data_IF_010832566132
#
_entry.id   IF_010832566132
#
_cell.length_a   1.000
_cell.length_b   1.000
_cell.length_c   1.000
_cell.angle_alpha   90.00
_cell.angle_beta   90.00
_cell.angle_gamma   90.00
#
_symmetry.space_group_name_H-M   'P 1'
#
loop_
_entity.id
_entity.type
_entity.pdbx_description
1 polymer ?
#
# COMPACT_ATOMS: atom_id res chain seq x y z
N UNK A 1 -0.27 0.55 21.71
CA UNK A 1 1.20 0.70 21.90
C UNK A 1 1.20 -0.78 21.05
N UNK A 2 2.45 -0.74 20.32
CA UNK A 2 2.61 -1.04 19.68
C UNK A 2 4.11 -0.75 18.79
N UNK A 3 5.14 -0.93 19.03
CA UNK A 3 6.11 -1.78 19.09
C UNK A 3 6.98 -1.68 17.65
N UNK A 4 8.07 -1.18 17.56
CA UNK A 4 9.11 -0.97 16.94
C UNK A 4 9.08 -1.78 15.87
N UNK A 5 8.46 -1.26 14.22
CA UNK A 5 8.32 -1.79 13.35
C UNK A 5 9.44 -1.27 12.78
N UNK A 6 10.32 -2.34 12.61
CA UNK A 6 11.58 -2.20 11.86
C UNK A 6 11.22 -2.02 10.45
N UNK A 7 11.13 -0.53 9.90
CA UNK A 7 10.97 -0.42 8.73
C UNK A 7 11.93 -1.25 7.28
N UNK A 8 11.28 -1.97 7.08
CA UNK A 8 12.12 -3.09 6.37
C UNK A 8 11.74 -2.58 5.19
N UNK A 9 13.40 -2.05 4.51
CA UNK A 9 13.96 -1.44 3.25
C UNK A 9 13.93 -2.68 2.43
N UNK A 10 12.77 -3.37 2.15
CA UNK A 10 12.92 -4.67 0.96
C UNK A 10 13.57 -3.70 -0.84
N UNK A 11 13.86 -2.79 -0.68
CA UNK A 11 14.08 -1.95 -1.89
C UNK A 11 12.94 -2.47 -2.87
N UNK A 12 11.89 -2.56 -3.19
CA UNK A 12 10.73 -2.77 -3.97
C UNK A 12 9.58 -1.58 -3.71
N UNK A 13 8.86 -1.87 -4.85
CA UNK A 13 7.96 -1.02 -4.81
C UNK A 13 6.54 -1.14 -4.65
N UNK A 14 5.20 -0.82 -4.09
CA UNK A 14 4.45 -1.19 -3.93
C UNK A 14 2.88 0.15 -4.50
N UNK A 15 1.89 -0.68 -4.88
CA UNK A 15 0.69 -0.28 -4.71
C UNK A 15 -0.52 -0.30 -3.88
N UNK A 16 -1.44 0.20 -4.12
CA UNK A 16 -2.70 -0.50 -2.55
C UNK A 16 -3.70 -0.12 -3.12
N UNK A 17 -4.46 -1.49 -3.49
CA UNK A 17 -5.88 -1.55 -4.68
C UNK A 17 -6.71 -1.44 -3.26
N UNK A 18 -7.80 -1.00 -3.53
CA UNK A 18 -8.84 -0.91 -3.15
C UNK A 18 -10.63 -1.80 -3.81
N UNK A 19 -11.18 -2.07 -3.31
CA UNK A 19 -12.82 -2.37 -3.36
C UNK A 19 -13.12 -1.79 -3.07
N UNK A 20 -14.24 -0.58 -3.64
CA UNK A 20 -15.37 0.43 -3.25
C UNK A 20 -16.75 -0.65 -2.94
N UNK A 21 -16.70 -1.27 -4.16
CA UNK A 21 -18.35 -1.88 -4.63
C UNK A 21 -17.89 -3.34 -4.83
N UNK A 22 -17.47 -4.00 -4.03
CA UNK A 22 -16.91 -5.38 -4.10
C UNK A 22 -16.73 -6.23 -5.21
N UNK A 23 -16.66 -5.72 -6.62
CA UNK A 23 -16.47 -6.26 -7.44
C UNK A 23 -15.51 -5.45 -8.72
N UNK A 24 -15.34 -3.99 -8.08
CA UNK A 24 -14.09 -3.33 -8.85
C UNK A 24 -12.78 -3.07 -7.98
N UNK A 25 -12.02 -3.24 -8.59
CA UNK A 25 -10.73 -2.81 -7.71
C UNK A 25 -10.13 -1.50 -8.18
N UNK A 26 -9.45 -0.51 -7.56
CA UNK A 26 -8.68 0.51 -8.29
C UNK A 26 -7.65 0.83 -7.26
N UNK A 27 -6.42 1.61 -8.06
CA UNK A 27 -5.34 1.97 -7.07
C UNK A 27 -6.07 3.53 -6.05
N UNK A 28 -5.44 3.02 -5.07
CA UNK A 28 -5.75 3.99 -3.85
C UNK A 28 -5.51 5.22 -4.12
N UNK A 29 -5.90 6.43 -4.35
CA UNK A 29 -5.01 8.29 -4.96
C UNK A 29 -3.40 7.88 -3.83
N UNK A 30 -3.13 7.84 -2.93
CA UNK A 30 -2.53 8.00 -1.66
C UNK A 30 -1.31 7.06 -2.40
N UNK A 31 -1.30 6.17 -3.35
CA UNK A 31 0.06 5.18 -4.28
C UNK A 31 -0.56 5.50 -5.81
N UNK A 32 -0.77 6.53 -6.11
CA UNK A 32 -0.41 6.96 -7.56
C UNK A 32 0.53 7.23 -7.99
N UNK A 33 1.57 7.22 -7.06
CA UNK A 33 2.77 7.08 -6.83
C UNK A 33 3.60 6.01 -5.74
N UNK A 34 4.39 5.24 -6.41
CA UNK A 34 4.53 3.82 -6.03
C UNK A 34 5.04 4.66 -4.56
N UNK A 35 4.92 3.27 -3.59
CA UNK A 35 5.48 3.52 -1.98
C UNK A 35 6.49 2.69 -1.90
N UNK A 36 6.97 2.67 -0.66
CA UNK A 36 7.64 1.75 -0.06
C UNK A 36 6.46 0.00 0.67
N UNK A 37 7.53 -0.54 1.38
CA UNK A 37 6.58 -1.34 2.29
C UNK A 37 5.89 -0.64 3.29
N UNK A 38 6.48 -0.25 3.90
CA UNK A 38 6.20 0.47 5.13
C UNK A 38 5.24 1.44 5.00
N UNK A 39 5.40 2.43 4.20
CA UNK A 39 4.06 3.40 3.54
C UNK A 39 2.87 2.57 3.21
N UNK A 40 2.88 1.45 2.19
CA UNK A 40 1.80 0.95 2.16
C UNK A 40 0.96 0.48 3.03
N UNK A 41 2.17 -0.43 4.06
CA UNK A 41 1.36 -1.04 5.16
C UNK A 41 0.46 -0.06 6.05
N UNK A 42 0.90 1.40 6.80
CA UNK A 42 0.80 2.69 7.55
C UNK A 42 -0.91 3.01 6.14
N UNK A 43 -0.48 2.93 5.03
CA UNK A 43 -1.90 3.52 4.27
C UNK A 43 -2.92 2.48 4.57
N UNK A 44 -2.65 1.48 4.67
CA UNK A 44 -3.94 -0.01 4.56
C UNK A 44 -4.39 0.56 6.24
N UNK A 45 -3.52 0.36 7.42
CA UNK A 45 -4.11 0.98 8.10
C UNK A 45 -4.99 2.28 8.55
N UNK A 46 -4.50 3.08 8.27
CA UNK A 46 -5.23 4.26 8.04
C UNK A 46 -6.57 4.42 7.87
N UNK A 47 -6.76 3.69 6.38
CA UNK A 47 -7.98 3.00 5.72
C UNK A 47 -8.85 2.26 6.21
N UNK A 48 -8.58 1.18 7.23
CA UNK A 48 -9.03 0.80 8.22
C UNK A 48 -9.82 1.43 9.08
N UNK A 49 -9.10 2.51 9.78
CA UNK A 49 -9.41 3.17 11.04
C UNK A 49 -9.52 3.98 10.92
N UNK A 50 -9.74 4.43 9.60
CA UNK A 50 -10.44 5.92 9.28
C UNK A 50 -11.34 5.66 8.17
N UNK A 51 -11.25 5.06 7.27
CA UNK A 51 -12.28 5.35 6.08
C UNK A 51 -13.33 4.29 6.38
N UNK A 52 -13.19 3.32 7.26
CA UNK A 52 -14.45 1.95 7.16
C UNK A 52 -14.22 0.95 6.11
N UNK A 53 -13.55 0.95 5.78
CA UNK A 53 -12.88 -0.21 4.80
C UNK A 53 -12.15 -1.73 5.39
N UNK A 54 -12.90 -3.26 5.07
CA UNK A 54 -11.90 -3.70 5.50
C UNK A 54 -11.02 -4.39 5.09
N UNK A 55 -9.87 -5.34 5.75
CA UNK A 55 -9.19 -5.44 5.42
C UNK A 55 -9.16 -5.98 4.30
N UNK A 56 -10.13 -7.25 3.98
CA UNK A 56 -10.42 -7.93 2.58
C UNK A 56 -10.69 -7.34 1.74
N UNK A 57 -11.05 -6.03 1.80
CA UNK A 57 -11.11 -5.04 0.75
C UNK A 57 -10.15 -3.66 0.22
N UNK A 58 -8.68 -4.53 0.82
CA UNK A 58 -7.86 -3.79 0.68
C UNK A 58 -7.00 -4.94 -0.12
N UNK A 59 -5.40 -4.66 -0.92
CA UNK A 59 -4.49 -5.27 -1.31
C UNK A 59 -3.08 -4.69 -1.45
N UNK A 60 -2.20 -4.83 -0.70
CA UNK A 60 -0.89 -4.72 -1.05
C UNK A 60 -0.42 -5.48 -2.14
N UNK A 61 0.27 -4.52 -3.41
CA UNK A 61 0.71 -5.38 -4.92
C UNK A 61 2.44 -4.76 -5.12
N UNK A 62 3.34 -5.85 -5.04
CA UNK A 62 4.65 -5.37 -5.77
C UNK A 62 4.50 -4.87 -6.98
N UNK A 63 5.30 -3.98 -6.87
CA UNK A 63 5.13 -3.40 -9.02
C UNK A 63 7.06 -3.05 -9.04
N UNK A 64 6.92 -3.28 -10.04
CA UNK A 64 8.60 -2.89 -10.52
C UNK A 64 8.60 -1.46 -10.70
N UNK A 65 9.98 -1.31 -10.15
CA UNK A 65 11.15 -0.18 -9.51
C UNK A 65 11.66 0.61 -11.07
N UNK A 66 10.67 1.47 -11.50
CA UNK A 66 10.97 1.67 -12.89
C UNK A 66 11.60 3.33 -12.61
N UNK A 67 11.99 3.63 -11.67
CA UNK A 67 12.42 4.89 -10.95
C UNK A 67 13.81 4.83 -10.89
N UNK A 68 14.16 3.40 -10.69
CA UNK A 68 15.66 2.95 -10.78
C UNK A 68 15.98 2.96 -12.22
N UNK A 69 16.92 4.28 -12.18
CA UNK A 69 18.25 4.15 -13.30
C UNK A 69 18.73 2.58 -13.35
N UNK A 70 18.89 2.02 -14.54
CA UNK A 70 19.78 0.69 -14.97
C UNK A 70 21.07 1.26 -14.42
N UNK A 71 22.04 0.68 -13.54
CA UNK A 71 23.40 1.21 -13.15
C UNK A 71 23.95 0.53 -14.68
#
# INVERSE_FOLDING_TARGET
>A
MFGNNLQVIDGKRYVVLESQFRNYWRVLMETEKTVTQGEAVEICQYWVKYKGVKPEQLKIIEVPDILKKEE
#
